data_IF_887138619365
#
_entry.id   IF_887138619365
#
_cell.length_a   1.000
_cell.length_b   1.000
_cell.length_c   1.000
_cell.angle_alpha   90.00
_cell.angle_beta   90.00
_cell.angle_gamma   90.00
#
_symmetry.space_group_name_H-M   'P 1'
#
loop_
_entity.id
_entity.type
_entity.pdbx_description
1 polymer ?
#
# COMPACT_ATOMS: atom_id res chain seq x y z
N UNK A 1 -52.34 4.10 70.01
CA UNK A 1 -51.88 4.56 68.51
C UNK A 1 -50.81 3.98 67.99
N UNK A 2 -50.94 2.73 67.44
CA UNK A 2 -50.39 2.04 66.37
C UNK A 2 -48.71 2.77 65.71
N UNK A 3 -47.52 2.08 65.82
CA UNK A 3 -46.41 2.28 65.11
C UNK A 3 -45.68 1.00 65.20
N UNK A 4 -45.92 0.00 63.98
CA UNK A 4 -45.46 -1.29 64.10
C UNK A 4 -44.15 -1.60 63.27
N UNK A 5 -42.83 -2.15 63.80
CA UNK A 5 -41.99 -1.94 62.61
C UNK A 5 -42.54 -2.47 61.32
N UNK A 6 -41.98 -2.21 60.10
CA UNK A 6 -42.81 -2.71 58.80
C UNK A 6 -41.32 -3.88 59.17
N UNK A 7 -41.67 -5.22 58.80
CA UNK A 7 -40.76 -6.01 58.19
C UNK A 7 -40.03 -5.91 56.61
N UNK A 8 -39.33 -5.50 56.48
CA UNK A 8 -38.89 -5.41 54.83
C UNK A 8 -38.22 -6.38 54.78
N UNK A 9 -39.13 -7.27 54.33
CA UNK A 9 -38.48 -8.96 53.70
C UNK A 9 -37.63 -8.40 52.48
N UNK A 10 -36.85 -8.45 52.41
CA UNK A 10 -35.55 -8.32 51.85
C UNK A 10 -35.83 -9.41 50.58
N UNK A 11 -36.44 -10.04 49.94
CA UNK A 11 -36.69 -10.61 48.72
C UNK A 11 -35.50 -10.37 48.53
N UNK A 12 -34.56 -11.29 47.78
CA UNK A 12 -33.61 -11.25 46.56
C UNK A 12 -34.19 -10.72 45.25
N UNK A 13 -34.12 -9.84 44.77
CA UNK A 13 -34.80 -9.49 43.27
C UNK A 13 -33.54 -10.40 42.44
N UNK A 14 -34.27 -11.34 42.13
CA UNK A 14 -33.83 -12.38 41.05
C UNK A 14 -33.86 -11.08 39.78
N UNK A 15 -32.40 -10.78 39.58
CA UNK A 15 -32.09 -10.51 38.34
C UNK A 15 -32.01 -11.47 37.51
N UNK A 16 -33.15 -11.34 36.65
CA UNK A 16 -33.44 -12.17 35.77
C UNK A 16 -32.54 -11.70 34.33
N UNK A 17 -31.03 -12.36 34.70
CA UNK A 17 -30.30 -11.88 33.66
C UNK A 17 -30.24 -12.25 32.15
N UNK A 18 -30.78 -12.49 31.42
CA UNK A 18 -30.76 -12.20 29.61
C UNK A 18 -29.51 -12.79 29.29
N UNK A 19 -29.34 -13.90 29.24
CA UNK A 19 -28.63 -14.97 28.35
C UNK A 19 -29.50 -16.53 28.69
N UNK A 20 -30.44 -16.58 27.52
CA UNK A 20 -30.64 -18.26 27.51
C UNK A 20 -29.56 -18.96 27.59
N UNK A 21 -29.39 -19.81 28.70
CA UNK A 21 -28.43 -20.77 28.65
C UNK A 21 -28.44 -22.03 27.64
N UNK A 22 -28.25 -21.61 26.70
CA UNK A 22 -28.55 -22.45 25.22
C UNK A 22 -27.17 -23.13 25.36
N UNK A 23 -26.28 -23.85 26.57
CA UNK A 23 -25.25 -24.59 26.16
C UNK A 23 -25.33 -26.05 25.13
N UNK A 24 -25.60 -25.23 23.81
CA UNK A 24 -24.91 -25.92 22.96
C UNK A 24 -23.62 -26.38 23.28
N UNK A 25 -22.85 -26.96 23.43
CA UNK A 25 -21.93 -27.67 23.02
C UNK A 25 -21.09 -27.65 21.61
N UNK A 26 -20.25 -26.50 21.20
CA UNK A 26 -19.82 -27.49 19.52
C UNK A 26 -18.82 -28.77 19.76
N UNK A 27 -19.55 -29.25 18.84
CA UNK A 27 -18.91 -30.82 18.41
C UNK A 27 -17.68 -30.83 18.57
N UNK A 28 -16.99 -31.49 18.93
CA UNK A 28 -15.49 -32.12 18.37
C UNK A 28 -15.65 -31.83 16.49
N UNK A 29 -16.02 -32.55 16.70
CA UNK A 29 -16.28 -32.63 14.32
C UNK A 29 -16.24 -31.55 14.15
N UNK A 30 -17.35 -30.17 14.74
CA UNK A 30 -17.17 -29.36 14.14
C UNK A 30 -15.53 -28.20 13.98
N UNK A 31 -14.97 -28.42 15.15
CA UNK A 31 -13.82 -28.03 15.50
C UNK A 31 -13.33 -28.68 14.44
N UNK A 32 -12.84 -30.41 14.44
CA UNK A 32 -11.88 -31.13 13.28
C UNK A 32 -12.01 -30.49 12.07
N UNK A 33 -13.86 -30.05 11.69
CA UNK A 33 -13.74 -30.35 9.84
C UNK A 33 -13.25 -29.18 9.66
N UNK A 34 -13.53 -27.54 10.54
CA UNK A 34 -13.03 -26.53 10.59
C UNK A 34 -11.76 -26.45 10.12
N UNK A 35 -10.93 -27.00 10.72
CA UNK A 35 -9.30 -26.97 10.92
C UNK A 35 -8.94 -27.82 9.95
N UNK A 36 -9.83 -28.81 9.58
CA UNK A 36 -9.32 -29.59 8.30
C UNK A 36 -9.60 -28.54 6.77
N UNK A 37 -10.48 -27.87 6.98
CA UNK A 37 -10.88 -26.96 5.55
C UNK A 37 -9.76 -26.03 5.99
N UNK A 38 -9.31 -25.50 7.15
CA UNK A 38 -8.84 -23.87 6.67
C UNK A 38 -7.09 -24.42 6.61
N UNK A 39 -7.00 -26.04 7.26
CA UNK A 39 -5.84 -26.59 6.61
C UNK A 39 -5.34 -26.31 4.53
N UNK A 40 -6.46 -27.52 4.40
CA UNK A 40 -5.83 -27.35 3.19
C UNK A 40 -6.20 -25.92 2.10
N UNK A 41 -6.91 -25.04 2.27
CA UNK A 41 -7.13 -23.95 2.11
C UNK A 41 -6.01 -23.05 2.03
N UNK A 42 -5.43 -22.83 3.38
CA UNK A 42 -3.94 -22.08 3.27
C UNK A 42 -2.64 -22.36 2.60
N UNK A 43 -2.83 -24.17 2.56
CA UNK A 43 -1.70 -24.19 1.67
C UNK A 43 -1.61 -23.64 0.35
N UNK A 44 -2.76 -23.76 -0.24
CA UNK A 44 -3.26 -22.80 -1.94
C UNK A 44 -2.96 -21.65 -2.15
N UNK A 45 -3.43 -20.96 -0.70
CA UNK A 45 -3.62 -19.47 -0.98
C UNK A 45 -1.93 -18.79 -1.31
N UNK A 46 -1.49 -19.22 -0.55
CA UNK A 46 0.23 -19.00 -0.37
C UNK A 46 1.04 -19.14 -1.23
N UNK A 47 0.51 -19.72 -2.83
CA UNK A 47 1.28 -20.16 -3.78
C UNK A 47 0.71 -18.90 -4.94
N UNK A 48 -0.54 -18.44 -4.89
CA UNK A 48 -1.40 -17.71 -5.52
C UNK A 48 -1.12 -16.31 -4.85
N UNK A 49 -0.72 -16.39 -3.80
CA UNK A 49 -0.64 -15.09 -3.10
C UNK A 49 0.60 -14.13 -3.49
N UNK A 50 1.51 -14.96 -3.71
CA UNK A 50 3.40 -14.53 -3.69
C UNK A 50 3.28 -13.77 -5.46
N UNK A 51 2.21 -14.92 -6.61
CA UNK A 51 2.58 -14.47 -7.91
C UNK A 51 1.59 -12.97 -8.07
N UNK A 52 0.44 -12.67 -7.07
CA UNK A 52 -0.16 -11.79 -7.01
C UNK A 52 0.39 -10.30 -6.56
N UNK A 53 1.60 -10.86 -5.48
CA UNK A 53 2.28 -9.70 -4.62
C UNK A 53 3.23 -9.07 -6.27
N UNK A 54 4.12 -10.40 -6.36
CA UNK A 54 5.19 -9.20 -7.75
C UNK A 54 4.23 -8.68 -8.97
N UNK A 55 3.24 -8.85 -9.62
CA UNK A 55 2.34 -8.26 -10.25
C UNK A 55 1.96 -6.71 -9.70
N UNK A 56 1.26 -7.09 -8.47
CA UNK A 56 0.96 -5.63 -8.11
C UNK A 56 2.34 -4.90 -7.75
N UNK A 57 3.48 -5.41 -7.57
CA UNK A 57 4.75 -4.94 -7.17
C UNK A 57 4.82 -4.06 -8.74
N UNK A 58 4.98 -4.98 -9.71
CA UNK A 58 5.49 -4.53 -10.96
C UNK A 58 4.42 -3.64 -11.51
N UNK A 59 3.07 -3.42 -11.21
CA UNK A 59 1.82 -2.24 -11.67
C UNK A 59 2.01 -1.34 -11.06
N UNK A 60 2.68 -1.12 -10.11
CA UNK A 60 2.79 -0.32 -8.68
C UNK A 60 4.19 0.63 -9.40
N UNK A 61 5.23 -0.17 -9.79
CA UNK A 61 6.66 0.34 -9.93
C UNK A 61 6.05 1.14 -12.00
N UNK A 62 5.42 1.01 -12.37
CA UNK A 62 4.82 1.20 -13.57
C UNK A 62 4.15 2.59 -13.76
N UNK A 63 3.15 2.56 -12.48
CA UNK A 63 2.63 3.70 -12.12
C UNK A 63 3.07 5.08 -11.36
N UNK A 64 4.17 5.01 -10.96
CA UNK A 64 5.04 5.78 -10.65
C UNK A 64 5.52 6.58 -11.57
N UNK A 65 6.64 5.11 -12.80
CA UNK A 65 7.35 5.23 -14.11
C UNK A 65 6.59 6.75 -14.56
N UNK A 66 5.55 5.60 -15.04
CA UNK A 66 4.15 6.86 -15.60
C UNK A 66 4.24 8.41 -15.36
N UNK A 67 4.07 8.61 -13.66
CA UNK A 67 3.95 9.75 -12.96
C UNK A 67 5.02 10.45 -13.03
N UNK A 68 6.31 10.09 -13.04
CA UNK A 68 7.23 10.30 -13.37
C UNK A 68 7.31 11.24 -14.77
N UNK A 69 7.49 10.19 -15.44
CA UNK A 69 7.49 10.82 -17.25
C UNK A 69 6.88 11.84 -17.06
N UNK A 70 4.96 11.64 -17.17
CA UNK A 70 4.16 12.80 -16.98
C UNK A 70 4.58 14.43 -16.45
N UNK A 71 5.84 14.04 -15.29
CA UNK A 71 5.92 15.19 -14.72
C UNK A 71 7.44 15.79 -15.36
N UNK A 72 8.25 14.85 -16.08
CA UNK A 72 9.02 15.49 -17.24
C UNK A 72 8.94 16.36 -18.15
N UNK A 73 7.59 15.66 -19.05
CA UNK A 73 7.41 16.23 -19.96
C UNK A 73 6.42 17.34 -19.80
N UNK A 74 5.28 17.72 -18.49
CA UNK A 74 5.23 18.51 -18.12
C UNK A 74 6.25 19.77 -17.55
N UNK A 75 6.92 19.49 -17.14
CA UNK A 75 8.28 20.55 -16.76
C UNK A 75 8.98 20.90 -17.78
N UNK A 76 8.98 20.32 -19.23
CA UNK A 76 9.97 20.96 -19.97
C UNK A 76 8.89 21.82 -20.81
N UNK A 77 7.66 21.40 -20.79
CA UNK A 77 6.46 22.27 -21.64
C UNK A 77 6.52 23.53 -20.93
N UNK A 78 6.31 23.49 -19.57
CA UNK A 78 5.97 25.05 -18.74
C UNK A 78 7.41 25.80 -19.22
N UNK A 79 9.00 25.20 -19.10
CA UNK A 79 9.91 25.73 -19.76
C UNK A 79 10.44 26.37 -20.70
N UNK A 80 9.92 25.66 -21.92
CA UNK A 80 9.58 26.05 -22.99
C UNK A 80 8.86 27.10 -22.79
N UNK A 81 7.74 27.44 -22.29
CA UNK A 81 6.74 28.41 -22.40
C UNK A 81 7.44 29.72 -21.44
N UNK A 82 8.54 29.65 -20.84
CA UNK A 82 9.22 30.57 -20.15
C UNK A 82 8.59 30.96 -18.73
N UNK A 83 7.92 29.61 -18.27
CA UNK A 83 6.97 29.95 -16.81
C UNK A 83 8.03 29.52 -15.87
N UNK A 84 9.08 29.34 -15.84
CA UNK A 84 9.55 28.41 -15.23
C UNK A 84 11.61 28.21 -15.91
N UNK A 85 12.65 28.29 -14.53
CA UNK A 85 14.34 28.19 -15.41
C UNK A 85 14.53 26.80 -14.35
N UNK A 86 14.28 26.44 -14.25
CA UNK A 86 15.20 25.05 -13.27
C UNK A 86 14.67 23.96 -14.07
N UNK A 87 15.77 23.25 -13.88
CA UNK A 87 16.37 21.81 -14.90
C UNK A 87 15.86 20.51 -13.76
N UNK A 88 15.31 19.67 -14.35
CA UNK A 88 15.30 18.26 -13.45
C UNK A 88 17.05 17.77 -13.85
N UNK A 89 17.76 17.80 -12.78
CA UNK A 89 18.95 16.98 -12.84
C UNK A 89 19.16 16.41 -11.91
N UNK A 90 18.40 16.09 -10.84
CA UNK A 90 18.87 15.07 -9.75
C UNK A 90 17.12 14.54 -9.47
N UNK A 91 16.85 13.24 -8.52
CA UNK A 91 15.84 12.66 -8.35
C UNK A 91 15.29 13.42 -7.60
N UNK A 92 16.02 14.22 -6.50
CA UNK A 92 15.02 15.47 -5.69
C UNK A 92 14.09 16.54 -6.56
N UNK A 93 14.71 17.17 -7.58
CA UNK A 93 14.06 18.21 -8.41
C UNK A 93 12.74 17.14 -9.01
N UNK A 94 13.43 15.68 -9.77
CA UNK A 94 12.35 15.00 -10.24
C UNK A 94 10.67 14.94 -9.29
N UNK A 95 11.51 14.67 -7.84
CA UNK A 95 10.12 14.18 -6.89
C UNK A 95 9.50 15.37 -6.61
N UNK A 96 10.36 16.85 -6.12
CA UNK A 96 9.20 18.31 -5.87
C UNK A 96 8.96 18.15 -6.99
N UNK A 97 8.51 17.92 -8.11
CA UNK A 97 8.00 18.74 -9.24
C UNK A 97 6.99 17.17 -9.35
N UNK A 98 6.93 16.21 -9.14
CA UNK A 98 6.00 15.39 -9.30
C UNK A 98 4.51 15.37 -8.50
N UNK A 99 2.92 14.99 -9.07
CA UNK A 99 2.20 15.68 -8.45
C UNK A 99 1.91 15.01 -7.54
N UNK A 100 2.28 13.70 -7.31
CA UNK A 100 1.72 12.60 -6.24
C UNK A 100 3.57 12.67 -5.48
N UNK A 101 3.93 12.69 -3.93
CA UNK A 101 4.92 12.42 -3.54
C UNK A 101 5.37 10.63 -3.74
N UNK A 102 6.81 10.36 -4.14
CA UNK A 102 6.71 8.60 -4.14
C UNK A 102 7.30 8.32 -2.82
N UNK A 103 7.69 8.87 -2.22
CA UNK A 103 8.37 9.39 -0.77
C UNK A 103 7.29 8.37 0.10
N UNK A 104 6.25 8.83 -0.20
CA UNK A 104 4.80 8.48 0.78
C UNK A 104 4.56 6.96 1.00
N UNK A 105 4.96 6.55 -0.77
CA UNK A 105 4.80 5.23 -0.91
C UNK A 105 5.99 4.13 -0.77
N UNK A 106 6.96 4.60 -0.58
CA UNK A 106 8.10 3.86 0.19
C UNK A 106 9.04 4.18 -0.72
N UNK A 107 9.25 5.21 -1.39
CA UNK A 107 10.32 5.40 -2.76
C UNK A 107 11.46 5.83 -1.83
N UNK A 108 12.87 6.19 -2.45
CA UNK A 108 13.63 7.08 -1.62
C UNK A 108 14.75 7.57 -2.90
N UNK A 109 14.59 8.67 -2.75
CA UNK A 109 15.99 9.70 -3.78
C UNK A 109 17.19 9.40 -3.12
N UNK A 110 18.14 8.80 -4.54
CA UNK A 110 19.28 8.96 -4.16
C UNK A 110 20.36 9.31 -5.41
N UNK A 111 21.08 10.95 -5.52
CA UNK A 111 21.38 11.27 -6.67
C UNK A 111 20.40 11.31 -8.24
N UNK A 112 20.96 10.69 -8.98
CA UNK A 112 19.71 10.51 -10.38
C UNK A 112 18.31 9.53 -10.05
N UNK A 113 19.12 8.84 -9.37
CA UNK A 113 17.91 7.21 -8.66
C UNK A 113 17.11 7.44 -7.43
N UNK A 114 15.33 7.09 -8.14
CA UNK A 114 14.74 6.87 -7.68
C UNK A 114 14.15 5.45 -6.75
N UNK A 115 14.68 5.11 -5.79
CA UNK A 115 14.42 3.18 -5.77
C UNK A 115 13.84 2.96 -4.37
N UNK A 116 12.92 1.87 -4.67
CA UNK A 116 11.69 0.96 -3.95
C UNK A 116 11.88 -0.07 -3.92
N UNK A 117 11.75 -0.80 -2.76
CA UNK A 117 11.66 -2.28 -2.27
C UNK A 117 10.19 -2.65 -2.28
N UNK A 118 9.42 -3.27 -3.40
CA UNK A 118 8.04 -3.53 -3.29
C UNK A 118 8.02 -4.84 -3.37
N UNK A 119 7.10 -5.47 -2.47
CA UNK A 119 6.93 -6.69 -2.51
C UNK A 119 8.04 -7.78 -2.48
N UNK A 120 9.35 -7.42 -2.17
CA UNK A 120 10.34 -8.24 -2.10
C UNK A 120 11.11 -8.18 -3.38
N UNK A 121 10.37 -7.21 -3.95
CA UNK A 121 11.55 -7.02 -5.73
C UNK A 121 12.12 -5.40 -5.59
N UNK A 122 13.40 -5.01 -6.12
CA UNK A 122 13.80 -4.08 -5.78
C UNK A 122 13.50 -2.87 -7.56
N UNK A 123 12.90 -1.97 -7.25
CA UNK A 123 12.69 -1.24 -8.64
C UNK A 123 13.61 0.65 -8.27
N UNK A 124 14.17 0.71 -9.26
CA UNK A 124 14.76 1.85 -9.84
C UNK A 124 14.62 2.49 -10.89
N UNK A 125 13.97 3.74 -10.57
CA UNK A 125 13.72 4.34 -12.01
C UNK A 125 15.10 5.53 -12.32
N UNK A 126 15.52 5.89 -12.86
CA UNK A 126 17.00 6.82 -13.17
C UNK A 126 16.86 7.81 -14.35
N UNK A 127 17.49 8.67 -13.62
CA UNK A 127 17.44 10.07 -14.56
C UNK A 127 18.95 9.59 -15.41
N UNK A 128 18.11 9.10 -16.90
CA UNK A 128 19.56 8.74 -17.64
C UNK A 128 20.23 9.92 -18.54
N UNK A 129 19.67 10.86 -18.64
CA UNK A 129 20.24 12.17 -19.35
C UNK A 129 19.46 13.22 -18.49
N UNK A 130 19.66 14.56 -17.82
CA UNK A 130 19.46 15.73 -16.94
C UNK A 130 19.17 16.51 -18.07
N UNK A 131 17.70 17.20 -17.57
CA UNK A 131 17.24 18.45 -18.41
C UNK A 131 17.99 19.30 -18.55
N UNK A 132 18.11 19.90 -20.17
CA UNK A 132 18.81 21.05 -20.71
C UNK A 132 17.78 22.26 -20.84
N UNK A 133 18.57 23.35 -21.22
CA UNK A 133 17.49 24.21 -22.23
C UNK A 133 16.92 24.18 -23.13
N UNK A 134 17.42 22.93 -23.91
CA UNK A 134 16.81 22.64 -25.48
C UNK A 134 16.35 21.51 -25.37
N UNK A 135 16.46 19.99 -24.24
CA UNK A 135 16.10 18.98 -24.20
C UNK A 135 15.80 18.68 -22.86
N UNK A 136 14.57 17.39 -22.96
CA UNK A 136 13.70 17.27 -22.17
C UNK A 136 14.53 16.08 -21.14
N UNK A 137 14.48 15.86 -19.78
CA UNK A 137 14.98 14.69 -19.01
C UNK A 137 14.86 13.32 -19.46
N UNK A 138 15.77 12.34 -19.64
CA UNK A 138 15.17 11.12 -20.09
C UNK A 138 15.55 9.94 -18.86
N UNK A 139 14.04 9.33 -18.91
CA UNK A 139 14.18 8.06 -17.48
C UNK A 139 14.39 7.33 -18.05
N UNK A 140 14.75 6.30 -17.84
CA UNK A 140 14.92 4.35 -17.61
C UNK A 140 14.54 4.00 -16.38
N UNK A 141 14.47 2.78 -16.59
CA UNK A 141 14.21 1.89 -15.38
C UNK A 141 14.95 0.45 -15.46
N UNK A 142 15.12 0.04 -14.02
CA UNK A 142 15.83 -1.65 -14.14
C UNK A 142 14.90 -2.45 -14.52
N UNK A 143 13.46 -2.61 -14.44
CA UNK A 143 12.68 -3.95 -14.37
C UNK A 143 11.98 -4.34 -15.64
N UNK A 144 11.66 -5.00 -15.83
CA UNK A 144 11.36 -5.59 -17.32
C UNK A 144 9.72 -5.59 -17.35
N UNK A 145 9.32 -4.17 -18.33
CA UNK A 145 8.39 -3.54 -17.94
C UNK A 145 8.11 -2.71 -20.19
N UNK A 146 6.90 -3.53 -20.66
CA UNK A 146 6.51 -2.74 -21.77
C UNK A 146 6.63 -1.21 -21.89
N UNK A 147 6.04 -0.32 -21.04
CA UNK A 147 6.29 1.04 -20.98
C UNK A 147 6.83 1.83 -20.67
N UNK A 148 8.30 0.82 -20.00
CA UNK A 148 9.50 1.17 -19.49
C UNK A 148 10.76 0.85 -20.16
N UNK A 149 11.58 2.17 -20.91
CA UNK A 149 12.48 1.71 -21.25
C UNK A 149 14.26 1.13 -20.36
N UNK A 150 14.48 0.31 -20.74
CA UNK A 150 15.72 -0.12 -19.51
C UNK A 150 16.59 0.51 -19.50
N UNK A 151 17.72 0.91 -18.31
CA UNK A 151 19.04 1.69 -17.96
C UNK A 151 19.59 0.36 -19.01
N UNK A 152 20.43 0.96 -19.96
CA UNK A 152 21.89 0.28 -20.21
C UNK A 152 22.81 1.04 -19.42
#
# INVERSE_FOLDING_TARGET
MDILPRPGSFAPTEMDGFFPQNHRGFTLLELIIVIAILGIISVTVVARYKGLKKEAATAHADSVFQTAQTTVARHFAKKLMGAISDNITSCADLVSYMTEDPTKAGWTCSGTNLKATIGGSAFEIRIKSAETSTSRAELCCTWESPNCPQCS
#
